data_IF_329568330098
#
_entry.id   IF_329568330098
#
_cell.length_a   1.000
_cell.length_b   1.000
_cell.length_c   1.000
_cell.angle_alpha   90.00
_cell.angle_beta   90.00
_cell.angle_gamma   90.00
#
_symmetry.space_group_name_H-M   'P 1'
#
loop_
_entity.id
_entity.type
_entity.pdbx_description
1 polymer ?
#
# COMPACT_ATOMS: atom_id res chain seq x y z
N UNK A 1 69.97 -52.96 1.90
CA UNK A 1 69.04 -52.35 2.76
C UNK A 1 68.53 -50.77 2.66
N UNK A 2 68.20 -50.32 2.25
CA UNK A 2 67.86 -48.53 1.99
C UNK A 2 66.39 -48.04 2.57
N UNK A 3 66.62 -47.20 3.88
CA UNK A 3 65.61 -46.86 4.22
C UNK A 3 65.46 -44.96 3.00
N UNK A 4 64.15 -45.18 3.08
CA UNK A 4 63.43 -44.14 2.52
C UNK A 4 62.86 -43.33 3.38
N UNK A 5 63.13 -42.04 3.75
CA UNK A 5 62.49 -40.98 4.41
C UNK A 5 61.62 -40.46 3.93
N UNK A 6 60.18 -40.76 4.44
CA UNK A 6 58.93 -39.99 3.71
C UNK A 6 58.71 -38.54 4.55
N UNK A 7 59.14 -37.43 3.83
CA UNK A 7 58.65 -36.19 3.89
C UNK A 7 57.44 -35.35 4.13
N UNK A 8 56.32 -35.65 4.80
CA UNK A 8 55.09 -34.85 5.05
C UNK A 8 55.34 -33.72 4.96
N UNK A 9 54.47 -32.87 4.13
CA UNK A 9 54.73 -31.47 3.74
C UNK A 9 53.22 -30.89 3.99
N UNK A 10 53.29 -30.25 5.40
CA UNK A 10 51.88 -29.98 5.95
C UNK A 10 51.56 -28.50 4.83
N UNK A 11 50.54 -28.71 3.97
CA UNK A 11 49.73 -27.04 3.40
C UNK A 11 49.34 -26.92 4.61
N UNK A 12 49.58 -26.03 5.31
CA UNK A 12 49.06 -24.87 6.34
C UNK A 12 47.99 -23.98 4.88
N UNK A 13 46.98 -23.97 4.59
CA UNK A 13 46.55 -23.28 3.90
C UNK A 13 45.50 -22.21 4.55
N UNK A 14 45.35 -20.72 3.84
CA UNK A 14 44.73 -19.78 4.47
C UNK A 14 43.48 -19.99 5.43
N UNK A 15 43.69 -19.27 6.57
CA UNK A 15 42.13 -19.29 7.50
C UNK A 15 41.51 -18.50 6.78
N UNK A 16 40.40 -18.01 6.17
CA UNK A 16 39.53 -16.88 5.44
C UNK A 16 39.19 -16.89 6.81
N UNK A 17 39.22 -16.02 7.87
CA UNK A 17 38.44 -15.20 8.43
C UNK A 17 37.56 -14.21 8.43
N UNK A 18 35.84 -14.82 8.40
CA UNK A 18 34.49 -14.72 7.86
C UNK A 18 34.87 -12.99 8.75
N UNK A 19 35.02 -12.22 7.45
CA UNK A 19 35.08 -10.42 7.03
C UNK A 19 33.28 -10.48 8.46
N UNK A 20 33.47 -9.76 9.35
CA UNK A 20 31.92 -9.30 10.37
C UNK A 20 31.46 -8.42 9.17
N UNK A 21 30.35 -8.77 8.41
CA UNK A 21 29.91 -7.67 7.86
C UNK A 21 29.19 -6.98 8.79
N UNK A 22 29.33 -5.96 9.09
CA UNK A 22 28.59 -5.10 10.22
C UNK A 22 27.37 -4.86 9.94
N UNK A 23 25.91 -5.31 10.81
CA UNK A 23 24.87 -5.39 10.14
C UNK A 23 24.12 -3.49 10.32
N UNK A 24 23.54 -2.98 8.91
CA UNK A 24 22.90 -2.13 9.44
C UNK A 24 21.90 -1.68 10.19
N UNK A 25 22.14 -1.13 11.35
CA UNK A 25 21.49 -0.73 12.38
C UNK A 25 20.24 0.49 11.31
N UNK A 26 18.97 -0.17 11.16
CA UNK A 26 17.96 0.65 10.85
C UNK A 26 17.12 1.70 12.15
N UNK A 27 17.05 2.80 12.00
CA UNK A 27 16.54 3.58 12.83
C UNK A 27 15.07 3.75 12.11
N UNK A 28 14.04 3.17 12.82
CA UNK A 28 12.66 3.35 12.13
C UNK A 28 12.11 4.98 12.49
N UNK A 29 11.63 5.49 11.54
CA UNK A 29 10.58 7.22 11.49
C UNK A 29 9.42 6.83 11.44
N UNK A 30 8.30 7.26 12.01
CA UNK A 30 7.03 7.46 11.91
C UNK A 30 7.18 8.21 10.22
N UNK A 31 6.23 8.01 9.37
CA UNK A 31 5.93 8.66 8.67
C UNK A 31 5.06 9.43 8.98
N UNK A 32 5.03 10.53 7.97
CA UNK A 32 3.37 11.25 8.60
C UNK A 32 2.30 10.75 7.97
N UNK A 33 0.79 10.80 8.30
CA UNK A 33 -0.27 10.56 7.74
C UNK A 33 -1.32 11.65 7.39
N UNK A 34 -2.16 11.13 6.44
CA UNK A 34 -2.89 12.01 5.81
C UNK A 34 -4.47 11.92 7.06
N UNK A 35 -4.69 10.87 7.65
CA UNK A 35 -5.38 10.23 8.67
C UNK A 35 -5.09 11.13 10.21
N UNK A 36 -5.85 11.73 11.01
CA UNK A 36 -5.84 11.81 12.37
C UNK A 36 -6.15 11.26 13.07
N UNK A 37 -5.91 10.61 14.36
CA UNK A 37 -6.87 10.16 15.26
C UNK A 37 -8.35 10.15 15.39
N UNK A 38 -8.98 10.94 15.36
CA UNK A 38 -10.23 11.43 15.01
C UNK A 38 -11.03 10.72 13.73
N UNK A 39 -10.14 11.08 12.40
CA UNK A 39 -10.67 10.35 11.41
C UNK A 39 -9.40 9.34 10.67
N UNK A 40 -9.64 8.03 11.39
CA UNK A 40 -8.85 6.98 11.51
C UNK A 40 -9.56 6.08 10.40
N UNK A 41 -10.07 6.16 9.10
CA UNK A 41 -10.24 5.21 8.13
C UNK A 41 -9.49 4.32 8.05
N UNK A 42 -10.86 3.14 7.79
CA UNK A 42 -9.47 1.11 8.02
C UNK A 42 -10.40 0.30 6.70
N UNK A 43 -9.70 -0.65 6.06
CA UNK A 43 -10.39 -1.46 5.96
C UNK A 43 -10.22 -2.79 6.26
N UNK A 44 -11.31 -3.30 7.17
CA UNK A 44 -11.17 -4.48 8.06
C UNK A 44 -10.34 -4.25 8.88
N UNK A 45 -10.11 -3.25 10.09
CA UNK A 45 -9.21 -2.92 10.45
C UNK A 45 -7.56 -2.82 10.37
N UNK A 46 -7.45 -2.52 9.40
CA UNK A 46 -6.44 -2.32 8.20
C UNK A 46 -6.04 -0.90 8.26
N UNK A 47 -5.66 0.13 8.86
CA UNK A 47 -5.19 1.44 8.27
C UNK A 47 -4.14 1.74 8.05
N UNK A 48 -4.05 3.00 7.60
CA UNK A 48 -2.58 3.50 7.21
C UNK A 48 -1.40 3.64 7.99
N UNK A 49 -1.93 3.29 9.31
CA UNK A 49 -0.53 3.33 10.70
C UNK A 49 -0.38 1.63 10.56
N UNK A 50 -0.62 1.01 10.35
CA UNK A 50 -1.39 -0.55 10.64
C UNK A 50 0.39 -1.06 9.79
N UNK A 51 1.30 -1.79 10.88
CA UNK A 51 2.79 -2.38 10.43
C UNK A 51 2.03 -3.74 9.51
N UNK A 52 3.10 -4.25 8.99
CA UNK A 52 2.89 -5.32 8.00
C UNK A 52 2.40 -6.84 8.82
N UNK A 53 3.28 -6.35 9.85
CA UNK A 53 2.95 -7.73 11.01
C UNK A 53 1.74 -7.90 11.35
N UNK A 54 0.75 -6.82 12.14
CA UNK A 54 -0.38 -6.68 12.30
C UNK A 54 -1.32 -6.87 11.16
N UNK A 55 -1.32 -5.92 10.02
CA UNK A 55 -2.11 -6.14 9.06
C UNK A 55 -2.43 -7.84 8.54
N UNK A 56 -1.27 -8.58 8.34
CA UNK A 56 -0.80 -9.78 8.35
C UNK A 56 -1.86 -10.83 9.18
N UNK A 57 -1.32 -10.42 10.79
CA UNK A 57 -2.29 -11.09 11.70
C UNK A 57 -3.78 -10.55 11.28
N UNK A 58 -4.26 -9.97 11.15
CA UNK A 58 -5.80 -9.75 10.74
C UNK A 58 -6.57 -10.18 9.63
N UNK A 59 -5.62 -10.13 8.26
CA UNK A 59 -5.64 -10.99 6.96
C UNK A 59 -5.90 -12.24 7.45
N UNK A 60 -5.02 -13.17 8.32
CA UNK A 60 -4.63 -13.95 8.73
C UNK A 60 -5.73 -15.20 9.22
N UNK A 61 -6.21 -14.28 10.15
CA UNK A 61 -7.59 -14.74 11.02
C UNK A 61 -8.44 -14.77 10.73
N UNK A 62 -8.88 -13.48 9.66
CA UNK A 62 -9.94 -13.16 8.84
C UNK A 62 -10.19 -14.10 7.69
N UNK A 63 -9.08 -14.67 6.84
CA UNK A 63 -8.97 -15.79 5.87
C UNK A 63 -9.24 -16.78 7.14
N UNK A 64 -8.81 -17.41 7.93
CA UNK A 64 -8.96 -18.56 8.88
C UNK A 64 -9.72 -19.71 8.36
N UNK A 65 -9.78 -20.95 8.16
CA UNK A 65 -11.10 -21.83 8.20
C UNK A 65 -11.55 -21.45 6.62
N UNK A 66 -11.21 -20.47 5.67
CA UNK A 66 -12.09 -20.86 4.14
C UNK A 66 -11.61 -21.23 3.52
N UNK A 67 -12.22 -22.25 3.15
CA UNK A 67 -11.98 -23.23 2.10
C UNK A 67 -11.52 -22.37 0.77
N UNK A 68 -10.25 -22.77 -0.42
CA UNK A 68 -9.63 -22.11 -1.15
C UNK A 68 -9.32 -20.79 -0.98
N UNK A 69 -9.16 -20.48 0.05
CA UNK A 69 -8.16 -19.12 0.34
C UNK A 69 -6.94 -19.32 -0.16
N UNK A 70 -6.59 -18.28 -0.82
CA UNK A 70 -5.46 -17.96 -1.37
C UNK A 70 -4.40 -16.85 -0.30
N UNK A 71 -3.37 -16.77 -0.11
CA UNK A 71 -2.28 -15.81 0.44
C UNK A 71 -0.81 -15.85 -0.74
N UNK A 72 -0.61 -14.54 -0.91
CA UNK A 72 0.62 -14.36 -1.04
C UNK A 72 1.74 -13.23 -0.89
N UNK A 73 2.47 -13.32 0.06
CA UNK A 73 3.29 -12.61 0.15
C UNK A 73 4.51 -12.01 -0.63
N UNK A 74 4.78 -10.57 -0.49
CA UNK A 74 5.73 -10.08 -1.20
C UNK A 74 6.26 -9.51 -0.65
N UNK A 75 8.10 -9.87 -0.57
CA UNK A 75 8.73 -9.21 0.27
C UNK A 75 10.17 -8.52 -0.53
N UNK A 76 10.77 -7.36 -0.09
CA UNK A 76 12.28 -7.41 -0.86
C UNK A 76 13.41 -6.83 0.51
N UNK A 77 14.39 -6.58 0.03
CA UNK A 77 15.63 -6.82 0.95
C UNK A 77 15.50 -4.75 0.82
N UNK A 78 16.19 -4.30 1.87
CA UNK A 78 16.22 -2.82 2.36
C UNK A 78 17.67 -2.43 1.67
N UNK A 79 17.77 -1.71 0.52
CA UNK A 79 18.60 -1.12 0.33
C UNK A 79 19.53 -2.68 -0.21
N UNK A 80 20.87 -2.69 -0.32
CA UNK A 80 22.19 -3.82 0.23
C UNK A 80 22.29 -4.18 1.62
N UNK A 81 21.21 -4.63 2.70
CA UNK A 81 21.09 -5.05 3.71
C UNK A 81 21.00 -6.23 3.34
N UNK A 82 20.52 -7.51 4.75
CA UNK A 82 20.37 -8.70 4.16
C UNK A 82 18.73 -8.63 5.00
N UNK A 83 18.23 -7.61 4.82
CA UNK A 83 16.91 -7.21 5.80
C UNK A 83 16.09 -7.48 5.04
N UNK A 84 14.98 -8.41 5.04
CA UNK A 84 13.69 -8.24 4.26
C UNK A 84 12.84 -7.76 5.12
N UNK A 85 11.89 -7.62 4.37
CA UNK A 85 10.67 -6.77 4.99
C UNK A 85 9.29 -7.13 4.10
N UNK A 86 7.95 -6.92 4.21
CA UNK A 86 7.22 -7.05 3.41
C UNK A 86 6.74 -5.83 2.85
N UNK A 87 6.71 -6.29 1.57
CA UNK A 87 6.11 -4.74 0.47
C UNK A 87 4.54 -5.18 0.30
N UNK A 88 4.32 -6.46 0.34
CA UNK A 88 2.61 -6.67 -0.32
C UNK A 88 2.25 -7.59 0.43
N UNK A 89 0.83 -7.57 0.98
CA UNK A 89 -0.08 -8.57 1.53
C UNK A 89 -1.00 -8.87 0.50
N UNK A 90 -1.40 -9.60 -0.77
CA UNK A 90 -2.51 -10.07 -0.98
C UNK A 90 -3.14 -11.34 -0.44
N UNK A 91 -4.50 -11.38 0.03
CA UNK A 91 -5.70 -12.60 0.47
C UNK A 91 -6.51 -12.38 -0.19
N UNK A 92 -6.89 -13.78 -0.91
CA UNK A 92 -8.02 -14.10 -1.69
C UNK A 92 -9.06 -14.51 -1.56
N UNK A 93 -10.07 -15.07 -1.97
CA UNK A 93 -10.89 -15.71 -2.14
C UNK A 93 -11.89 -16.22 -2.91
N UNK A 94 -11.81 -16.72 -4.03
CA UNK A 94 -12.28 -17.06 -5.64
C UNK A 94 -13.80 -16.94 -4.99
N UNK A 95 -14.76 -15.81 -6.05
CA UNK A 95 -16.38 -16.26 -6.11
C UNK A 95 -16.42 -17.88 -6.52
N UNK A 96 -17.53 -18.57 -5.88
CA UNK A 96 -18.04 -19.54 -6.21
C UNK A 96 -19.19 -19.66 -6.22
N UNK A 97 -19.90 -20.73 -6.68
CA UNK A 97 -21.42 -21.27 -6.36
C UNK A 97 -22.12 -20.65 -5.04
N UNK A 98 -23.23 -19.65 -5.02
CA UNK A 98 -23.36 -19.14 -3.40
C UNK A 98 -22.89 -19.18 -2.37
N UNK A 99 -20.95 -18.49 -3.35
CA UNK A 99 -19.89 -17.85 -2.39
C UNK A 99 -19.74 -16.53 -2.94
N UNK A 100 -19.87 -15.62 -2.16
CA UNK A 100 -19.02 -14.37 -2.18
C UNK A 100 -17.31 -14.52 -2.66
N UNK A 101 -16.90 -13.85 -4.10
CA UNK A 101 -15.42 -13.45 -3.59
C UNK A 101 -14.72 -12.63 -3.28
N UNK A 102 -13.67 -12.36 -2.53
CA UNK A 102 -12.87 -11.47 -1.56
C UNK A 102 -11.48 -11.91 -2.07
N UNK A 103 -11.18 -10.13 -2.77
CA UNK A 103 -9.29 -9.80 -2.94
C UNK A 103 -9.13 -9.15 -1.52
N UNK A 104 -8.43 -9.25 -0.69
CA UNK A 104 -7.69 -8.28 0.00
C UNK A 104 -6.09 -7.67 -0.48
N UNK A 105 -5.74 -6.62 -0.62
CA UNK A 105 -4.12 -6.59 -0.65
C UNK A 105 -4.03 -5.28 -0.16
N UNK A 106 -2.80 -5.27 0.76
CA UNK A 106 -2.26 -4.21 1.78
C UNK A 106 -0.56 -3.91 1.18
N UNK A 107 -0.21 -2.54 0.84
CA UNK A 107 1.45 -1.92 0.34
C UNK A 107 2.18 -1.53 1.94
N UNK A 108 3.16 -1.59 1.43
CA UNK A 108 4.00 -1.55 2.87
C UNK A 108 5.27 -0.75 2.67
N UNK A 109 5.97 0.41 3.08
CA UNK A 109 6.25 1.19 3.25
C UNK A 109 8.22 0.33 3.58
N UNK A 110 8.84 0.89 3.96
CA UNK A 110 10.37 -0.06 4.23
C UNK A 110 10.30 0.21 5.78
N UNK A 111 11.13 -0.71 6.44
CA UNK A 111 11.64 -1.11 7.77
C UNK A 111 12.07 0.60 8.42
N UNK A 112 12.83 1.37 7.62
CA UNK A 112 13.09 2.84 7.88
C UNK A 112 12.25 3.58 8.31
N UNK A 113 11.14 3.42 7.22
CA UNK A 113 9.63 4.29 7.60
C UNK A 113 8.72 3.46 8.34
N UNK A 114 8.85 2.58 9.46
CA UNK A 114 8.50 1.44 10.30
C UNK A 114 7.51 0.72 9.54
N UNK A 115 8.01 0.35 8.30
CA UNK A 115 7.01 -0.41 7.25
C UNK A 115 5.42 0.04 7.66
N UNK A 116 5.00 0.98 7.31
CA UNK A 116 3.81 1.14 7.33
C UNK A 116 3.12 0.87 6.55
N UNK A 117 1.85 0.69 6.08
CA UNK A 117 0.64 0.38 5.11
C UNK A 117 0.43 1.86 4.66
N UNK A 118 0.51 1.99 3.32
CA UNK A 118 0.00 3.29 2.61
C UNK A 118 -1.01 3.27 1.62
N UNK A 119 -1.21 2.21 1.07
CA UNK A 119 -2.69 1.49 0.19
C UNK A 119 -3.11 0.14 0.89
N UNK A 120 -4.32 0.27 1.02
CA UNK A 120 -5.24 -0.85 1.38
C UNK A 120 -6.64 -1.02 0.25
N UNK A 121 -6.04 -2.14 -0.03
CA UNK A 121 -7.54 -2.56 -1.10
C UNK A 121 -8.27 -3.47 -1.10
N UNK A 122 -9.75 -3.57 -1.14
CA UNK A 122 -10.46 -4.50 -0.81
C UNK A 122 -11.65 -4.77 -2.15
N UNK A 123 -11.07 -6.36 -2.82
CA UNK A 123 -12.54 -5.98 -3.90
C UNK A 123 -13.45 -7.44 -3.02
N UNK A 124 -14.67 -7.00 -3.23
CA UNK A 124 -15.71 -8.10 -2.90
C UNK A 124 -16.55 -8.63 -4.33
N UNK A 125 -16.73 -9.24 -4.43
CA UNK A 125 -17.83 -9.67 -6.01
C UNK A 125 -19.00 -10.89 -5.05
N UNK A 126 -20.01 -10.11 -5.61
CA UNK A 126 -21.18 -10.58 -4.66
C UNK A 126 -21.54 -11.81 -5.76
N UNK A 127 -22.35 -13.05 -5.27
CA UNK A 127 -22.86 -14.19 -5.50
C UNK A 127 -24.14 -13.81 -6.65
N UNK A 128 -24.65 -14.00 -7.55
CA UNK A 128 -25.80 -13.47 -8.26
C UNK A 128 -26.71 -13.68 -6.93
N UNK A 129 -26.96 -14.80 -6.55
CA UNK A 129 -28.49 -14.75 -5.15
C UNK A 129 -28.57 -13.83 -3.87
N UNK A 130 -27.01 -13.33 -3.82
CA UNK A 130 -26.63 -12.41 -2.85
C UNK A 130 -25.71 -10.85 -3.05
N UNK A 131 -26.41 -10.75 -3.97
CA UNK A 131 -26.32 -9.26 -4.48
C UNK A 131 -27.19 -8.32 -3.30
N UNK A 132 -26.58 -7.54 -2.57
CA UNK A 132 -27.01 -6.41 -2.12
C UNK A 132 -27.68 -4.91 -3.00
N UNK A 133 -28.19 -4.62 -2.43
CA UNK A 133 -28.82 -3.37 -3.50
C UNK A 133 -27.74 -2.31 -2.75
N UNK A 134 -27.67 -0.92 -3.83
CA UNK A 134 -27.00 -0.22 -4.30
C UNK A 134 -27.43 0.77 -2.93
N UNK A 135 -28.45 0.92 -2.54
CA UNK A 135 -28.98 1.69 -1.82
C UNK A 135 -28.70 1.37 -0.15
N UNK A 136 -28.59 -0.20 0.22
CA UNK A 136 -28.38 -0.32 1.70
C UNK A 136 -26.47 -0.42 1.62
N UNK A 137 -25.79 -0.48 0.29
CA UNK A 137 -24.12 -0.62 0.12
C UNK A 137 -23.65 0.84 0.63
N UNK A 138 -24.74 1.84 -0.01
CA UNK A 138 -24.23 3.64 0.16
C UNK A 138 -24.30 3.87 1.42
N UNK A 139 -25.76 3.15 2.12
CA UNK A 139 -25.75 3.57 3.33
C UNK A 139 -25.04 2.54 4.59
N UNK A 140 -24.35 1.73 4.18
CA UNK A 140 -23.22 1.11 4.82
C UNK A 140 -21.95 1.74 4.94
N UNK A 141 -21.46 2.47 3.74
CA UNK A 141 -20.71 3.04 3.54
C UNK A 141 -20.46 4.21 4.15
N UNK A 142 -21.73 4.93 3.93
CA UNK A 142 -21.48 6.51 4.61
C UNK A 142 -21.97 6.17 6.09
N UNK A 143 -22.71 5.12 6.81
CA UNK A 143 -22.40 4.83 8.05
C UNK A 143 -20.58 4.90 8.57
N UNK A 144 -20.29 4.25 8.09
CA UNK A 144 -19.00 3.82 8.16
C UNK A 144 -18.08 5.22 8.11
N UNK A 145 -18.05 5.75 6.79
CA UNK A 145 -16.91 6.76 6.73
C UNK A 145 -17.91 8.11 6.74
N UNK A 146 -19.38 8.48 6.86
CA UNK A 146 -19.41 9.45 6.90
C UNK A 146 -19.81 10.02 6.01
N UNK A 147 -20.39 11.67 5.38
CA UNK A 147 -20.69 11.67 3.96
C UNK A 147 -19.23 12.20 3.21
N UNK A 148 -19.62 11.41 1.78
CA UNK A 148 -17.96 11.85 0.79
C UNK A 148 -18.22 12.76 0.57
N UNK A 149 -17.18 12.94 -0.12
CA UNK A 149 -16.66 14.86 -0.98
C UNK A 149 -17.13 14.44 -2.37
N UNK A 150 -17.33 13.33 -2.98
CA UNK A 150 -17.70 13.49 -4.41
C UNK A 150 -18.65 12.00 -4.42
N UNK A 151 -19.63 12.24 -4.94
CA UNK A 151 -20.90 11.22 -5.11
C UNK A 151 -20.97 11.21 -6.59
N UNK A 152 -20.45 9.92 -6.87
CA UNK A 152 -20.67 9.74 -8.49
C UNK A 152 -21.88 8.27 -8.87
N UNK A 153 -22.32 7.94 -10.04
CA UNK A 153 -23.02 7.27 -10.44
C UNK A 153 -22.95 5.77 -9.42
N UNK A 154 -21.45 5.24 -9.58
CA UNK A 154 -20.87 4.47 -8.99
C UNK A 154 -19.78 4.62 -8.27
N UNK A 155 -19.32 5.90 -7.95
CA UNK A 155 -18.45 6.15 -6.70
C UNK A 155 -18.50 6.91 -5.80
N UNK A 156 -17.96 6.57 -4.29
CA UNK A 156 -18.19 7.33 -3.86
C UNK A 156 -16.40 8.16 -3.11
N UNK A 157 -16.05 9.02 -3.34
CA UNK A 157 -14.41 9.64 -3.03
C UNK A 157 -14.64 10.48 -1.70
N UNK A 158 -13.82 10.00 -0.69
CA UNK A 158 -13.80 10.69 0.52
C UNK A 158 -12.11 11.02 0.29
N UNK A 159 -12.08 12.32 0.21
CA UNK A 159 -11.38 12.96 0.55
C UNK A 159 -10.59 13.99 1.20
N UNK A 160 -9.60 13.69 1.96
CA UNK A 160 -8.51 14.36 2.87
C UNK A 160 -7.67 15.39 2.55
N UNK A 161 -7.96 16.63 3.58
CA UNK A 161 -6.82 17.63 3.63
C UNK A 161 -6.79 18.05 4.65
N UNK A 162 -5.63 18.61 5.60
CA UNK A 162 -5.33 19.00 6.77
C UNK A 162 -5.86 18.53 7.85
N UNK A 163 -5.98 17.08 7.68
CA UNK A 163 -6.45 16.18 8.69
C UNK A 163 -8.09 16.21 8.75
N UNK A 164 -8.70 16.66 7.82
CA UNK A 164 -10.27 16.90 7.71
C UNK A 164 -10.39 15.48 6.22
N UNK A 165 -12.22 15.48 6.04
CA UNK A 165 -13.10 15.17 4.77
C UNK A 165 -13.34 16.62 4.14
N UNK A 166 -12.76 16.69 3.13
CA UNK A 166 -13.20 17.72 2.18
C UNK A 166 -14.63 18.16 2.10
N UNK A 167 -16.02 18.83 2.37
CA UNK A 167 -16.72 18.81 1.59
C UNK A 167 -17.30 19.33 0.48
N UNK A 168 -18.02 18.59 0.00
CA UNK A 168 -18.27 19.20 -1.43
C UNK A 168 -19.25 20.25 -1.21
N UNK A 169 -19.13 21.01 -1.48
CA UNK A 169 -20.21 22.69 -1.78
C UNK A 169 -21.07 22.07 -2.56
N UNK A 170 -22.62 22.75 -2.24
CA UNK A 170 -23.91 22.26 -3.22
C UNK A 170 -23.62 22.68 -4.67
N UNK A 171 -22.92 23.90 -5.23
CA UNK A 171 -22.79 24.02 -6.52
C UNK A 171 -22.16 22.70 -7.15
N UNK A 172 -21.71 21.60 -6.58
CA UNK A 172 -20.38 20.95 -7.11
C UNK A 172 -21.58 19.56 -7.36
N UNK A 173 -21.89 18.97 -6.55
CA UNK A 173 -23.06 17.75 -6.68
C UNK A 173 -24.30 18.15 -7.66
N UNK A 174 -24.49 19.35 -7.96
CA UNK A 174 -25.05 19.72 -9.44
C UNK A 174 -24.19 19.60 -10.83
N UNK A 175 -23.07 20.26 -10.69
CA UNK A 175 -21.99 20.61 -11.87
C UNK A 175 -21.15 19.42 -11.88
N UNK A 176 -20.66 18.52 -11.35
CA UNK A 176 -20.36 16.87 -11.65
C UNK A 176 -21.47 16.31 -12.76
N UNK A 177 -20.94 16.12 -13.84
CA UNK A 177 -22.64 15.21 -14.40
C UNK A 177 -21.39 13.91 -13.62
N UNK A 178 -22.34 12.90 -13.54
CA UNK A 178 -21.88 11.64 -12.96
C UNK A 178 -20.94 11.03 -13.48
N UNK A 179 -21.26 11.25 -14.92
CA UNK A 179 -20.01 10.36 -16.22
C UNK A 179 -18.83 11.34 -16.29
N UNK A 180 -18.61 12.15 -15.84
CA UNK A 180 -17.21 12.42 -15.40
C UNK A 180 -16.13 11.65 -14.03
N UNK A 181 -16.69 11.28 -13.37
CA UNK A 181 -16.28 10.46 -12.30
C UNK A 181 -16.40 9.47 -12.74
N UNK A 182 -16.90 8.71 -13.32
CA UNK A 182 -16.66 6.79 -14.04
C UNK A 182 -15.72 6.86 -15.50
N UNK A 183 -15.40 8.52 -15.99
CA UNK A 183 -14.44 8.28 -16.75
C UNK A 183 -12.87 8.07 -16.15
N UNK A 184 -11.71 7.46 -17.00
CA UNK A 184 -11.05 8.03 -16.50
C UNK A 184 -10.28 9.76 -16.23
N UNK A 185 -9.97 9.77 -15.22
CA UNK A 185 -9.51 11.61 -15.27
C UNK A 185 -8.55 11.47 -16.18
N UNK A 186 -8.00 12.39 -16.46
CA UNK A 186 -6.81 13.02 -17.39
C UNK A 186 -6.09 13.53 -15.95
N UNK A 187 -5.04 13.06 -15.34
CA UNK A 187 -4.15 13.86 -14.39
C UNK A 187 -3.73 14.78 -14.82
N UNK A 188 -4.15 15.53 -15.42
CA UNK A 188 -4.14 16.95 -15.54
C UNK A 188 -5.61 17.92 -15.69
N UNK A 189 -6.76 17.15 -15.56
CA UNK A 189 -7.76 17.56 -14.98
C UNK A 189 -7.70 18.30 -13.92
N UNK A 190 -8.40 19.57 -13.41
CA UNK A 190 -8.71 20.31 -11.90
C UNK A 190 -10.69 19.82 -11.36
N UNK A 191 -10.29 19.19 -10.69
CA UNK A 191 -11.47 19.04 -9.91
C UNK A 191 -11.37 20.57 -8.83
N UNK A 192 -12.65 20.95 -9.14
CA UNK A 192 -12.97 22.07 -8.29
C UNK A 192 -13.89 21.67 -7.09
N UNK A 193 -13.67 21.71 -5.31
CA UNK A 193 -14.08 21.43 -4.66
C UNK A 193 -14.09 22.63 -3.64
N UNK A 194 -15.27 23.00 -3.66
CA UNK A 194 -15.66 24.46 -2.13
C UNK A 194 -14.92 25.28 -3.32
N UNK A 195 -14.84 25.58 -4.08
CA UNK A 195 -13.89 26.93 -4.98
C UNK A 195 -12.34 26.65 -4.92
N UNK A 196 -12.21 25.76 -4.39
CA UNK A 196 -10.85 25.18 -4.37
C UNK A 196 -10.46 24.33 -5.80
N UNK A 197 -9.41 24.40 -6.38
CA UNK A 197 -8.94 23.60 -7.04
C UNK A 197 -8.30 22.66 -7.18
N UNK A 198 -8.46 21.28 -6.66
CA UNK A 198 -8.05 19.78 -6.78
C UNK A 198 -7.66 19.64 -8.20
N UNK A 199 -6.14 19.49 -8.62
CA UNK A 199 -6.05 18.93 -9.70
C UNK A 199 -6.27 17.76 -9.44
N UNK A 200 -6.67 16.85 -10.83
CA UNK A 200 -7.59 15.62 -10.66
C UNK A 200 -6.74 14.46 -10.41
N UNK A 201 -5.50 14.63 -9.43
CA UNK A 201 -4.56 13.91 -9.28
C UNK A 201 -5.37 12.99 -8.06
N UNK A 202 -6.20 12.91 -6.98
CA UNK A 202 -6.42 12.22 -5.78
C UNK A 202 -7.34 11.16 -6.47
N UNK A 203 -8.61 11.51 -7.01
CA UNK A 203 -9.44 10.54 -8.00
C UNK A 203 -8.64 9.77 -9.04
N UNK A 204 -7.48 10.48 -9.84
CA UNK A 204 -6.73 9.75 -10.45
C UNK A 204 -5.54 8.62 -9.95
N UNK A 205 -4.66 9.25 -8.81
CA UNK A 205 -4.11 8.41 -8.20
C UNK A 205 -4.67 6.63 -7.50
N UNK A 206 -5.48 7.44 -6.85
CA UNK A 206 -6.38 6.04 -6.67
C UNK A 206 -6.89 5.10 -7.74
N UNK A 207 -7.59 5.43 -8.91
CA UNK A 207 -7.83 4.83 -9.92
C UNK A 207 -6.71 3.92 -10.41
N UNK A 208 -5.44 4.59 -10.90
CA UNK A 208 -4.05 3.81 -11.09
C UNK A 208 -3.87 3.07 -9.80
N UNK A 209 -3.90 3.58 -8.67
CA UNK A 209 -3.48 1.99 -7.90
C UNK A 209 -4.60 0.70 -7.41
N UNK A 210 -5.71 1.51 -8.03
CA UNK A 210 -6.03 0.05 -8.51
C UNK A 210 -5.97 -0.95 -10.06
N UNK A 211 -5.00 -0.22 -10.82
CA UNK A 211 -4.83 -0.93 -11.98
C UNK A 211 -3.67 -1.32 -12.54
N UNK A 212 -2.75 -1.03 -11.83
CA UNK A 212 -1.15 -0.97 -12.01
C UNK A 212 -0.25 -1.25 -10.77
N UNK A 213 0.90 -1.41 -10.90
CA UNK A 213 2.37 -1.55 -9.79
C UNK A 213 1.95 -0.76 -8.44
N UNK A 214 2.08 -1.35 -7.78
CA UNK A 214 1.75 -0.65 -6.15
C UNK A 214 2.78 -0.52 -5.35
N UNK A 215 4.09 -0.34 -5.88
CA UNK A 215 5.41 0.02 -5.47
C UNK A 215 5.23 1.11 -4.91
N UNK A 216 5.48 1.64 -3.29
CA UNK A 216 6.48 2.58 -2.84
C UNK A 216 6.50 3.77 -3.97
N UNK A 217 7.62 3.19 -4.97
CA UNK A 217 8.36 4.41 -5.49
C UNK A 217 7.08 5.00 -6.93
N UNK A 218 6.27 3.92 -7.60
CA UNK A 218 5.35 4.30 -8.32
C UNK A 218 4.18 4.77 -7.96
N UNK A 219 3.90 4.85 -6.84
CA UNK A 219 3.23 5.91 -6.08
C UNK A 219 3.60 6.60 -5.47
N UNK A 220 4.82 6.95 -5.54
CA UNK A 220 5.54 8.46 -5.06
C UNK A 220 5.40 8.81 -6.47
N UNK A 221 5.47 8.94 -7.95
CA UNK A 221 5.43 9.54 -8.79
C UNK A 221 3.82 9.93 -9.26
N UNK A 222 3.09 9.44 -8.66
CA UNK A 222 1.53 9.73 -8.85
C UNK A 222 0.83 10.38 -7.48
N UNK A 223 1.35 10.45 -6.63
CA UNK A 223 1.17 11.21 -5.21
C UNK A 223 2.21 12.64 -5.23
N UNK A 224 2.87 12.89 -5.68
CA UNK A 224 3.82 14.08 -6.16
C UNK A 224 2.81 15.04 -6.44
N UNK A 225 2.13 14.80 -7.36
CA UNK A 225 1.16 15.44 -8.32
C UNK A 225 -0.46 15.90 -7.75
N UNK A 226 -0.33 15.08 -6.13
CA UNK A 226 -1.71 14.87 -5.72
C UNK A 226 -2.18 16.15 -4.91
N UNK A 227 -3.57 16.87 -4.77
CA UNK A 227 -3.36 18.01 -4.19
C UNK A 227 -4.67 17.78 -3.55
N UNK A 228 -4.38 16.56 -2.50
CA UNK A 228 -4.77 16.23 -0.95
C UNK A 228 -3.81 15.24 -0.28
N UNK A 229 -4.02 15.18 0.79
CA UNK A 229 -3.49 14.40 1.86
C UNK A 229 -3.29 12.62 1.78
N UNK A 230 -4.64 12.68 1.14
CA UNK A 230 -5.45 10.76 1.27
C UNK A 230 -6.70 11.15 0.71
N UNK A 231 -7.29 9.67 0.25
CA UNK A 231 -8.42 10.03 -0.21
C UNK A 231 -8.99 7.86 0.32
N UNK A 232 -9.98 7.57 0.25
CA UNK A 232 -11.40 6.46 0.41
C UNK A 232 -11.98 6.26 -0.52
N UNK A 233 -11.55 5.67 -1.61
CA UNK A 233 -12.63 5.33 -2.50
C UNK A 233 -13.36 4.48 -2.69
N UNK A 234 -14.76 4.34 -3.00
CA UNK A 234 -15.80 3.46 -2.74
C UNK A 234 -16.11 2.92 -4.16
N UNK A 235 -16.00 1.78 -5.03
CA UNK A 235 -16.79 1.81 -6.40
C UNK A 235 -17.62 0.55 -6.17
N UNK A 236 -19.24 0.93 -6.56
CA UNK A 236 -20.57 -0.07 -6.36
C UNK A 236 -20.45 -0.22 -7.84
N UNK A 237 -20.21 -1.78 -8.64
CA UNK A 237 -20.14 -1.74 -10.28
C UNK A 237 -21.50 -2.75 -9.84
N UNK A 238 -22.65 -2.10 -10.97
CA UNK A 238 -24.03 -2.88 -10.94
C UNK A 238 -23.84 -4.51 -11.20
N UNK A 239 -24.82 -5.31 -10.20
CA UNK A 239 -24.68 -6.66 -10.83
C UNK A 239 -25.89 -6.73 -11.54
N UNK A 240 -26.54 -7.70 -11.60
CA UNK A 240 -27.38 -8.27 -12.19
C UNK A 240 -28.69 -7.78 -12.54
N UNK A 241 -29.10 -6.69 -11.66
CA UNK A 241 -29.66 -5.63 -11.92
C UNK A 241 -29.17 -4.26 -11.84
N UNK A 242 -29.65 -3.01 -12.61
CA UNK A 242 -28.72 -1.87 -12.33
C UNK A 242 -28.90 -1.18 -10.80
N UNK A 243 -29.89 -1.57 -9.88
CA UNK A 243 -30.10 -1.34 -8.37
C UNK A 243 -29.09 -2.74 -7.44
N UNK A 244 -28.87 -3.48 -7.87
CA UNK A 244 -27.92 -4.41 -7.42
C UNK A 244 -26.15 -4.18 -7.92
N UNK A 245 -25.55 -4.35 -6.85
CA UNK A 245 -24.45 -4.24 -6.78
C UNK A 245 -23.92 -6.12 -7.11
N UNK A 246 -22.64 -6.01 -8.17
CA UNK A 246 -22.11 -7.37 -8.01
C UNK A 246 -20.32 -7.34 -7.56
N UNK A 247 -20.07 -5.92 -8.03
CA UNK A 247 -18.97 -5.74 -7.15
C UNK A 247 -18.73 -4.56 -6.48
N UNK A 248 -18.28 -4.68 -5.02
CA UNK A 248 -17.78 -3.58 -4.33
C UNK A 248 -15.89 -3.58 -4.55
N UNK A 249 -15.50 -2.12 -4.74
CA UNK A 249 -14.23 -2.06 -4.33
C UNK A 249 -14.33 -1.40 -3.42
N UNK A 250 -13.02 -1.39 -2.71
CA UNK A 250 -12.48 -0.46 -1.62
C UNK A 250 -10.99 0.29 -1.53
N UNK A 251 -11.04 1.40 -1.80
CA UNK A 251 -9.44 1.80 -1.69
C UNK A 251 -9.44 2.82 -0.61
N UNK A 252 -8.34 2.68 0.11
CA UNK A 252 -7.34 3.45 1.19
C UNK A 252 -6.41 3.78 1.03
N UNK A 253 -6.11 5.10 0.54
CA UNK A 253 -4.62 5.61 -0.08
C UNK A 253 -4.09 7.14 0.94
N UNK A 254 -3.51 6.75 1.45
CA UNK A 254 -2.35 7.76 2.44
C UNK A 254 -1.64 8.55 1.54
N UNK A 255 -1.68 9.40 0.58
CA UNK A 255 -1.07 10.02 -0.16
C UNK A 255 0.47 10.76 0.84
N UNK A 256 -0.16 11.37 1.51
CA UNK A 256 1.40 12.14 2.58
C UNK A 256 2.14 10.86 2.82
N UNK A 257 1.33 9.63 3.60
CA UNK A 257 1.83 9.05 4.19
C UNK A 257 3.36 7.96 2.80
N UNK A 258 2.93 8.08 1.57
CA UNK A 258 3.55 7.51 0.80
C UNK A 258 4.57 8.61 0.52
N UNK A 259 4.65 9.76 0.32
CA UNK A 259 5.72 10.81 0.29
C UNK A 259 6.82 11.02 1.43
N UNK A 260 6.20 11.41 2.35
CA UNK A 260 7.06 11.26 3.94
C UNK A 260 7.59 9.75 3.80
N UNK A 261 7.13 8.63 3.52
CA UNK A 261 7.25 7.08 3.39
C UNK A 261 8.91 7.45 2.48
N UNK A 262 8.53 7.64 1.23
CA UNK A 262 9.63 8.03 0.41
C UNK A 262 10.77 8.35 0.86
N UNK A 263 10.77 9.93 1.39
CA UNK A 263 11.56 10.35 1.50
C UNK A 263 12.29 9.60 2.91
N UNK A 264 11.93 9.44 3.80
CA UNK A 264 12.65 8.58 5.14
C UNK A 264 13.21 7.61 5.01
N UNK A 265 12.94 6.64 3.65
CA UNK A 265 13.15 5.50 3.08
C UNK A 265 14.37 5.86 1.73
N UNK A 266 14.79 7.09 1.21
CA UNK A 266 15.47 7.42 0.66
C UNK A 266 16.77 8.13 1.51
N UNK A 267 16.46 8.82 2.30
CA UNK A 267 17.18 9.26 3.44
C UNK A 267 18.25 8.00 3.86
N UNK A 268 17.56 7.22 4.45
CA UNK A 268 17.99 5.96 4.86
C UNK A 268 18.82 4.68 3.96
N UNK A 269 18.24 4.68 2.99
CA UNK A 269 19.87 4.36 2.25
C UNK A 269 20.45 4.92 1.58
N UNK A 270 20.79 6.35 1.72
CA UNK A 270 22.13 7.26 1.41
C UNK A 270 22.81 7.18 2.50
N UNK A 271 21.86 6.67 3.71
CA UNK A 271 22.92 6.68 5.26
C UNK A 271 23.61 5.32 5.08
N UNK A 272 22.78 3.80 4.86
CA UNK A 272 23.59 3.14 4.69
C UNK A 272 25.28 2.86 3.37
N UNK A 273 24.21 2.95 2.30
CA UNK A 273 25.78 3.64 1.45
C UNK A 273 26.71 4.23 1.72
N UNK A 274 26.70 5.07 2.28
CA UNK A 274 27.20 6.30 3.05
C UNK A 274 28.38 5.84 4.18
N UNK A 275 27.66 4.96 5.19
CA UNK A 275 28.76 4.26 5.75
C UNK A 275 29.32 2.79 5.79
N UNK A 276 29.08 2.40 4.32
CA UNK A 276 29.23 0.69 3.67
C UNK A 276 30.57 1.55 2.98
N UNK A 277 30.73 2.62 2.28
CA UNK A 277 31.34 3.24 1.98
C UNK A 277 32.84 3.98 2.71
N UNK A 278 32.43 3.89 3.75
CA UNK A 278 33.54 4.79 5.08
C UNK A 278 33.49 3.34 5.57
N UNK A 279 33.60 2.11 4.98
CA UNK A 279 34.48 1.02 5.94
C UNK A 279 35.40 0.84 4.96
N UNK A 280 36.90 0.76 5.94
CA UNK A 280 38.01 0.85 5.60
C UNK A 280 38.04 -0.78 4.40
N UNK A 281 38.62 -0.01 3.22
CA UNK A 281 38.57 -1.04 2.24
C UNK A 281 39.93 -1.75 2.96
N UNK A 282 39.72 -3.12 2.98
CA UNK A 282 41.12 -4.07 3.41
C UNK A 282 41.98 -3.82 2.97
N UNK A 283 43.41 -3.33 3.94
CA UNK A 283 44.88 -3.14 3.30
C UNK A 283 44.89 -4.60 2.23
N UNK A 284 46.07 -3.89 1.13
CA UNK A 284 46.23 -4.61 0.24
C UNK A 284 47.83 -5.62 0.96
N UNK A 285 47.15 -7.13 0.60
CA UNK A 285 48.76 -8.18 1.01
C UNK A 285 49.76 -7.39 0.97
N UNK A 286 50.24 -7.31 1.87
CA UNK A 286 51.63 -6.95 1.79
C UNK A 286 52.61 -8.08 0.81
N UNK A 287 53.16 -8.18 0.12
CA UNK A 287 53.72 -8.97 -1.26
C UNK A 287 55.20 -9.18 -0.87
#
# INVERSE_FOLDING_TARGET
MLCRALIVTLAIGPVALPVATQAYDIKPKTPESAFSAKLHPDILGIASDSTAEAARAILESFFKGRANATKDIQQQKFGSTAISFITTLNFGLPPGQGQNGEVLSASFSSPASANRAYLIARNLTFAEDRQPTKADMVKEVMGKYGAPTIVGDQHLYYIYRAGGIVSAGTKYKEAMAIDAIDKPLDPRAALKLNGETIRGSCVAVVKRAQAKEKTLAAMLIEAKGANCDGVVSVQLVPGTASDRVGIAQFVLLDVKGVISAAAIDNDAVIAEQSERNALPKGSAPKL
#
